data_IF_131150470531
#
_entry.id   IF_131150470531
#
_cell.length_a   1.000
_cell.length_b   1.000
_cell.length_c   1.000
_cell.angle_alpha   90.00
_cell.angle_beta   90.00
_cell.angle_gamma   90.00
#
_symmetry.space_group_name_H-M   'P 1'
#
loop_
_entity.id
_entity.type
_entity.pdbx_description
1 polymer ?
#
# COMPACT_ATOMS: atom_id res chain seq x y z
N UNK A 1 9.44 -11.33 41.65
CA UNK A 1 9.00 -11.70 40.03
C UNK A 1 9.92 -11.36 38.99
N UNK A 2 11.12 -12.13 38.54
CA UNK A 2 11.08 -11.49 37.24
C UNK A 2 10.36 -11.60 35.85
N UNK A 3 9.86 -10.63 35.61
CA UNK A 3 9.08 -10.65 34.00
C UNK A 3 9.88 -10.87 33.06
N UNK A 4 9.75 -11.64 32.80
CA UNK A 4 10.25 -12.54 31.13
C UNK A 4 10.54 -11.76 30.40
N UNK A 5 11.57 -11.22 29.85
CA UNK A 5 12.17 -10.39 28.23
C UNK A 5 11.39 -11.04 27.42
N UNK A 6 10.65 -12.13 27.06
CA UNK A 6 10.28 -12.32 26.02
C UNK A 6 8.91 -11.74 25.58
N UNK A 7 7.89 -11.18 26.36
CA UNK A 7 6.75 -10.75 25.99
C UNK A 7 7.05 -9.05 25.26
N UNK A 8 7.74 -8.51 25.68
CA UNK A 8 8.42 -7.31 25.21
C UNK A 8 9.06 -7.79 23.48
N UNK A 9 9.54 -8.53 22.81
CA UNK A 9 9.65 -9.02 21.63
C UNK A 9 8.27 -9.24 20.24
N UNK A 10 7.00 -9.67 21.05
CA UNK A 10 6.24 -9.45 20.30
C UNK A 10 5.29 -8.16 19.87
N UNK A 11 5.37 -6.69 20.57
CA UNK A 11 4.44 -5.66 20.86
C UNK A 11 5.36 -4.84 19.27
N UNK A 12 6.75 -5.57 18.97
CA UNK A 12 7.35 -4.70 17.85
C UNK A 12 7.29 -4.93 16.74
N UNK A 13 6.66 -6.30 16.74
CA UNK A 13 6.60 -6.93 15.71
C UNK A 13 5.52 -6.75 15.08
N UNK A 14 4.46 -6.56 15.76
CA UNK A 14 2.65 -6.13 15.73
C UNK A 14 2.78 -4.58 14.93
N UNK A 15 3.87 -4.13 15.29
CA UNK A 15 3.46 -2.65 14.54
C UNK A 15 4.10 -2.58 13.04
N UNK A 16 4.64 -3.68 12.48
CA UNK A 16 4.20 -3.59 10.86
C UNK A 16 3.28 -3.76 10.25
N UNK A 17 1.68 -3.88 10.83
CA UNK A 17 0.75 -4.44 10.49
C UNK A 17 -0.20 -2.73 10.30
N UNK A 18 -0.08 -2.17 11.34
CA UNK A 18 -0.40 -0.31 10.70
C UNK A 18 0.22 0.39 10.21
N UNK A 19 1.41 0.65 10.01
CA UNK A 19 2.31 1.86 9.20
C UNK A 19 2.42 1.03 7.67
N UNK A 20 2.08 -0.28 7.56
CA UNK A 20 2.98 -1.08 6.23
C UNK A 20 1.65 -1.47 5.14
N UNK A 21 0.86 -2.73 6.54
CA UNK A 21 -1.00 -3.09 5.72
C UNK A 21 -1.33 -1.52 4.84
N UNK A 22 -1.37 -0.79 5.73
CA UNK A 22 -2.14 0.58 4.72
C UNK A 22 -1.49 0.85 3.35
N UNK A 23 -0.31 1.02 3.22
CA UNK A 23 0.89 1.51 2.19
C UNK A 23 0.69 0.56 0.94
N UNK A 24 0.69 -0.87 1.48
CA UNK A 24 0.60 -2.20 0.56
C UNK A 24 -0.85 -2.63 0.18
N UNK A 25 -1.94 -1.63 0.17
CA UNK A 25 -3.22 -2.64 0.43
C UNK A 25 -4.17 -1.08 -0.46
N UNK A 26 -3.21 0.53 -0.19
CA UNK A 26 -4.04 1.26 -0.24
C UNK A 26 -2.83 2.83 -0.46
N UNK A 27 -1.81 2.32 -1.19
CA UNK A 27 -0.48 3.31 -1.67
C UNK A 27 -1.30 4.79 -1.64
N UNK A 28 -0.67 5.54 -0.97
CA UNK A 28 -0.71 7.21 -1.36
C UNK A 28 -1.33 8.17 -2.42
N UNK A 29 -0.52 6.80 -3.81
CA UNK A 29 -0.84 7.17 -4.99
C UNK A 29 -2.15 6.63 -5.40
N UNK A 30 -2.16 5.41 -4.97
CA UNK A 30 -3.79 4.83 -5.87
C UNK A 30 -4.62 5.76 -5.10
N UNK A 31 -4.46 6.22 -3.69
CA UNK A 31 -5.54 7.53 -3.29
C UNK A 31 -5.70 8.71 -4.37
N UNK A 32 -4.17 9.33 -4.41
CA UNK A 32 -4.57 10.69 -5.09
C UNK A 32 -4.71 10.53 -6.40
N UNK A 33 -4.77 9.25 -7.53
CA UNK A 33 -4.98 8.67 -8.57
C UNK A 33 -7.15 8.39 -8.43
N UNK A 34 -7.86 7.76 -7.86
CA UNK A 34 -8.72 7.64 -7.08
C UNK A 34 -9.21 9.23 -7.18
N UNK A 35 -8.70 10.21 -6.40
CA UNK A 35 -9.89 11.44 -6.37
C UNK A 35 -9.78 11.66 -7.52
N UNK A 36 -8.13 11.84 -8.37
CA UNK A 36 -8.18 12.82 -9.44
C UNK A 36 -9.35 11.80 -10.62
N UNK A 37 -9.67 10.80 -10.67
CA UNK A 37 -10.48 9.74 -11.35
C UNK A 37 -11.55 10.21 -10.87
N UNK A 38 -12.19 10.48 -10.23
CA UNK A 38 -13.31 10.84 -9.46
C UNK A 38 -13.87 12.52 -9.85
N UNK A 39 -12.71 13.50 -9.61
CA UNK A 39 -12.80 14.58 -10.16
C UNK A 39 -13.25 14.45 -11.39
N UNK A 40 -12.27 13.76 -12.15
CA UNK A 40 -12.80 13.67 -13.93
C UNK A 40 -13.70 13.45 -14.30
N UNK A 41 -14.42 12.71 -13.84
CA UNK A 41 -15.65 11.68 -13.77
C UNK A 41 -16.44 12.62 -13.61
N UNK A 42 -16.98 13.44 -15.21
CA UNK A 42 -18.21 14.12 -15.16
C UNK A 42 -19.39 13.84 -15.26
N UNK A 43 -19.52 12.12 -15.85
CA UNK A 43 -20.72 11.60 -16.50
C UNK A 43 -21.19 10.83 -15.36
N UNK A 44 -22.27 10.39 -15.25
CA UNK A 44 -23.10 9.30 -14.35
C UNK A 44 -21.94 7.81 -14.96
N UNK A 45 -21.88 7.37 -15.79
CA UNK A 45 -21.26 6.24 -16.66
C UNK A 45 -19.84 6.54 -16.16
N UNK A 46 -19.48 7.09 -16.10
CA UNK A 46 -17.82 7.31 -15.72
C UNK A 46 -17.56 6.71 -14.07
N UNK A 47 -18.71 7.59 -13.21
CA UNK A 47 -18.33 7.13 -11.87
C UNK A 47 -18.96 5.82 -11.14
N UNK A 48 -20.08 5.39 -12.72
CA UNK A 48 -20.48 3.84 -12.12
C UNK A 48 -19.37 3.07 -12.80
N UNK A 49 -18.80 3.12 -13.29
CA UNK A 49 -17.63 2.29 -13.82
C UNK A 49 -16.59 2.17 -12.88
N UNK A 50 -16.26 3.55 -12.55
CA UNK A 50 -15.12 3.84 -10.92
C UNK A 50 -15.45 3.07 -9.81
N UNK A 51 -16.57 3.12 -9.48
CA UNK A 51 -17.05 2.76 -8.08
C UNK A 51 -17.29 1.14 -8.20
N UNK A 52 -17.55 0.64 -9.82
CA UNK A 52 -17.75 -0.87 -9.84
C UNK A 52 -16.22 -1.28 -9.83
N UNK A 53 -15.35 -0.52 -10.51
CA UNK A 53 -13.63 -1.05 -10.67
C UNK A 53 -13.38 -1.05 -9.05
N UNK A 54 -13.57 -0.28 -8.16
CA UNK A 54 -13.36 -0.09 -6.56
C UNK A 54 -13.89 -1.41 -5.98
N UNK A 55 -15.22 -1.75 -6.06
CA UNK A 55 -15.68 -3.06 -5.05
C UNK A 55 -15.24 -4.21 -5.88
N UNK A 56 -14.81 -4.18 -7.18
CA UNK A 56 -14.26 -5.57 -7.63
C UNK A 56 -13.01 -6.06 -7.50
N UNK A 57 -11.99 -4.42 -7.18
CA UNK A 57 -10.40 -4.90 -6.33
C UNK A 57 -10.77 -5.03 -4.52
N UNK A 58 -12.14 -4.98 -4.24
CA UNK A 58 -12.26 -4.64 -2.74
C UNK A 58 -12.40 -6.60 -2.50
N UNK A 59 -13.72 -6.86 -3.34
CA UNK A 59 -13.71 -8.59 -3.82
C UNK A 59 -12.80 -9.44 -3.91
N UNK A 60 -11.96 -9.11 -4.67
CA UNK A 60 -10.96 -10.03 -4.78
C UNK A 60 -9.77 -9.86 -3.80
N UNK A 61 -9.65 -8.69 -3.39
CA UNK A 61 -8.63 -8.56 -1.70
C UNK A 61 -9.10 -9.35 -0.81
N UNK A 62 -10.11 -9.27 -0.80
CA UNK A 62 -11.52 -9.87 0.20
C UNK A 62 -11.47 -11.48 -0.22
N UNK A 63 -10.96 -12.05 -1.22
CA UNK A 63 -10.75 -13.32 -1.49
C UNK A 63 -9.50 -14.14 -1.03
N UNK A 64 -8.83 -12.90 -2.00
CA UNK A 64 -6.90 -13.41 -0.92
C UNK A 64 -7.16 -13.24 0.16
N UNK A 65 -7.49 -12.36 0.77
CA UNK A 65 -6.97 -12.88 2.60
C UNK A 65 -7.98 -13.48 3.14
N UNK A 66 -9.14 -14.21 2.88
CA UNK A 66 -9.86 -15.18 2.96
C UNK A 66 -8.77 -16.44 3.12
N UNK A 67 -8.04 -16.96 1.87
CA UNK A 67 -7.21 -17.47 1.15
C UNK A 67 -5.75 -17.63 2.14
N UNK A 68 -5.59 -16.26 2.68
CA UNK A 68 -4.12 -15.95 3.69
C UNK A 68 -3.71 -17.21 4.43
N UNK A 69 -4.80 -17.85 4.87
CA UNK A 69 -4.40 -19.04 6.01
C UNK A 69 -3.83 -20.19 6.01
N UNK A 70 -4.48 -20.31 4.49
CA UNK A 70 -3.34 -21.29 3.57
C UNK A 70 -2.41 -20.67 2.97
N UNK A 71 -2.27 -19.53 2.40
CA UNK A 71 -1.03 -19.15 2.09
C UNK A 71 0.07 -18.83 3.01
N UNK A 72 0.02 -18.65 4.34
CA UNK A 72 0.95 -17.97 5.35
C UNK A 72 1.73 -19.99 5.47
N UNK A 73 0.85 -20.67 6.01
CA UNK A 73 1.70 -22.28 6.02
C UNK A 73 2.58 -22.87 4.89
N UNK A 74 2.31 -22.67 3.59
CA UNK A 74 2.90 -22.95 2.62
C UNK A 74 4.52 -22.01 2.34
N UNK A 75 4.29 -20.82 3.23
CA UNK A 75 5.56 -19.85 2.95
C UNK A 75 6.27 -20.20 3.83
N UNK A 76 6.32 -21.07 4.91
CA UNK A 76 7.02 -21.78 6.24
C UNK A 76 7.52 -20.44 7.08
N UNK A 77 8.69 -20.65 7.54
CA UNK A 77 9.28 -19.78 9.06
C UNK A 77 10.57 -19.15 7.50
N UNK A 78 11.26 -19.77 6.32
CA UNK A 78 12.15 -18.96 5.93
C UNK A 78 11.56 -17.98 4.81
N UNK A 79 10.39 -18.08 4.47
CA UNK A 79 9.41 -17.26 3.66
C UNK A 79 8.59 -16.36 4.08
N UNK A 80 8.24 -16.27 5.20
CA UNK A 80 7.73 -15.43 6.09
C UNK A 80 8.99 -13.96 6.93
N UNK A 81 10.25 -15.00 6.76
CA UNK A 81 11.41 -13.90 6.90
C UNK A 81 11.85 -13.28 5.67
N UNK A 82 11.71 -13.88 4.39
CA UNK A 82 12.15 -13.08 3.41
C UNK A 82 11.10 -12.05 3.25
N UNK A 83 9.74 -12.23 3.72
CA UNK A 83 8.92 -11.77 3.14
C UNK A 83 8.69 -10.02 4.08
N UNK A 84 9.26 -10.35 5.70
CA UNK A 84 9.96 -9.28 6.53
C UNK A 84 11.08 -8.05 5.83
N UNK A 85 11.90 -8.59 5.38
CA UNK A 85 12.77 -8.05 4.21
C UNK A 85 12.25 -7.44 3.24
N UNK A 86 11.28 -7.90 2.35
CA UNK A 86 10.72 -7.39 0.88
C UNK A 86 9.65 -6.15 1.66
N UNK A 87 9.42 -6.00 2.49
CA UNK A 87 8.53 -5.12 2.90
C UNK A 87 9.45 -4.08 3.46
N UNK A 88 10.20 -3.80 4.12
CA UNK A 88 10.98 -3.33 4.32
C UNK A 88 11.80 -2.61 3.13
N UNK A 89 12.11 -3.15 1.79
CA UNK A 89 12.08 -2.66 0.28
C UNK A 89 11.46 -1.83 0.30
N UNK A 90 9.90 -2.77 -0.49
CA UNK A 90 9.11 -2.10 -0.72
C UNK A 90 8.88 -0.53 -0.03
N UNK A 91 8.55 -0.67 1.26
CA UNK A 91 8.72 1.09 2.10
C UNK A 91 9.29 1.57 1.20
N UNK A 92 10.55 1.46 1.27
CA UNK A 92 11.77 2.65 0.75
C UNK A 92 11.80 2.66 -0.62
N UNK A 93 11.11 2.08 -1.60
CA UNK A 93 10.78 2.29 -2.91
C UNK A 93 9.33 3.25 -2.94
N UNK A 94 8.10 3.01 -1.98
CA UNK A 94 7.42 3.85 -2.02
C UNK A 94 7.12 5.21 -1.66
N UNK A 95 8.40 5.40 -0.89
CA UNK A 95 9.07 6.59 -0.06
C UNK A 95 9.38 7.46 -1.61
N UNK A 96 10.78 6.99 -2.24
CA UNK A 96 10.93 7.27 -3.31
C UNK A 96 10.09 7.74 -4.36
N UNK A 97 9.18 6.86 -4.49
CA UNK A 97 7.58 6.98 -5.53
C UNK A 97 7.47 8.18 -4.77
N UNK A 98 6.59 8.51 -4.24
CA UNK A 98 5.97 9.62 -3.73
C UNK A 98 6.61 10.91 -3.44
N UNK A 99 8.39 10.82 -3.42
CA UNK A 99 8.75 11.85 -3.38
C UNK A 99 9.24 12.09 -4.86
N UNK A 100 9.29 11.36 -5.96
CA UNK A 100 9.62 11.83 -7.00
C UNK A 100 8.16 12.19 -7.68
N UNK A 101 6.92 11.23 -7.76
CA UNK A 101 5.46 11.99 -8.19
C UNK A 101 5.01 13.75 -7.27
N UNK A 102 5.47 13.68 -6.14
CA UNK A 102 5.03 15.13 -6.06
C UNK A 102 5.89 16.34 -6.64
N UNK A 103 7.50 15.90 -6.80
CA UNK A 103 8.50 16.85 -7.02
C UNK A 103 8.45 17.26 -8.70
N UNK A 104 7.76 15.94 -9.51
CA UNK A 104 7.94 16.22 -11.22
C UNK A 104 7.02 16.80 -12.02
N UNK A 105 5.91 17.43 -11.15
CA UNK A 105 5.47 18.46 -11.78
C UNK A 105 5.76 19.68 -11.58
N UNK A 106 6.49 20.13 -10.38
CA UNK A 106 6.65 21.31 -9.76
C UNK A 106 8.21 21.78 -10.93
N UNK A 107 8.90 20.47 -10.96
CA UNK A 107 10.07 20.80 -11.71
C UNK A 107 9.73 21.16 -13.43
N UNK A 108 8.86 19.98 -13.53
CA UNK A 108 8.68 20.16 -15.31
C UNK A 108 8.03 21.49 -15.31
N UNK A 109 7.07 22.29 -14.75
CA UNK A 109 6.24 23.44 -14.51
C UNK A 109 7.62 25.17 -14.50
N UNK A 110 8.58 24.72 -13.20
CA UNK A 110 9.48 25.45 -13.83
C UNK A 110 10.48 25.69 -14.98
N UNK A 111 10.98 24.37 -15.40
CA UNK A 111 11.37 24.26 -16.54
C UNK A 111 10.82 24.71 -18.00
N UNK A 112 9.83 24.67 -17.99
CA UNK A 112 8.91 25.11 -19.18
C UNK A 112 7.97 26.61 -18.74
N UNK A 113 8.21 26.79 -17.88
CA UNK A 113 7.79 28.17 -17.64
C UNK A 113 9.60 29.47 -18.07
N UNK A 114 10.68 28.68 -17.90
CA UNK A 114 11.46 28.95 -18.11
C UNK A 114 12.07 28.61 -19.60
N UNK A 115 11.73 28.37 -20.54
CA UNK A 115 12.18 28.47 -21.98
C UNK A 115 11.11 29.48 -23.02
#
# INVERSE_FOLDING_TARGET
>A
MKLKDEEIKTYADDISITPLGIPMLCGPGAIANGIVLMQDAHSFEMKGVLIGMIAFIYLLTYFILRASTRLVNFLGEIGNNVMMRLMGLILMVIAVECFVSGVKPILIEIICTAT
#
